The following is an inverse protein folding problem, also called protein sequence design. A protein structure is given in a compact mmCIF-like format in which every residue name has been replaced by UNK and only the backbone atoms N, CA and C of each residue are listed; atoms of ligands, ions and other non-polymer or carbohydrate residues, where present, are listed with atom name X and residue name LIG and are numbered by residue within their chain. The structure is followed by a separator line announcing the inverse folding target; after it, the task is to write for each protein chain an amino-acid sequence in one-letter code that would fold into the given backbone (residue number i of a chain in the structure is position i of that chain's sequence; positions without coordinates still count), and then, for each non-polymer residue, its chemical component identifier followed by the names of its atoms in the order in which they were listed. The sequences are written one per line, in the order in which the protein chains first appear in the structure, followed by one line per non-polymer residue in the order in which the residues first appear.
data_IF_721899014368
#
_entry.id   IF_721899014368
#
_cell.length_a   1.000
_cell.length_b   1.000
_cell.length_c   1.000
_cell.angle_alpha   90.00
_cell.angle_beta   90.00
_cell.angle_gamma   90.00
#
_symmetry.space_group_name_H-M   'P 1'
#
loop_
_entity.id
_entity.type
_entity.pdbx_description
1 polymer ?
#
# COMPACT_ATOMS: atom_id res chain seq x y z
N UNK A 1 23.07 16.05 5.01
CA UNK A 1 22.43 15.57 3.93
C UNK A 1 23.07 14.15 4.15
N UNK A 2 21.94 13.57 4.32
CA UNK A 2 22.41 11.70 4.78
C UNK A 2 22.32 10.70 3.58
N UNK A 3 23.28 9.90 3.37
CA UNK A 3 23.22 8.71 2.64
C UNK A 3 22.52 7.58 3.42
N UNK A 4 21.50 7.49 2.47
CA UNK A 4 20.58 6.07 3.24
C UNK A 4 21.58 4.90 2.23
N UNK A 5 21.72 3.94 3.06
CA UNK A 5 22.62 2.68 2.58
C UNK A 5 22.74 2.41 1.15
N UNK A 6 23.72 1.59 0.62
CA UNK A 6 23.97 0.86 -0.57
C UNK A 6 23.16 -0.75 -0.54
N UNK A 7 22.17 -0.15 -1.26
CA UNK A 7 21.39 -2.00 -1.50
C UNK A 7 23.01 -3.04 -2.66
N UNK A 8 23.59 -3.65 -1.86
CA UNK A 8 24.66 -4.25 -2.51
C UNK A 8 23.84 -5.14 -3.71
N UNK A 9 23.93 -5.12 -4.67
CA UNK A 9 23.93 -5.68 -5.80
C UNK A 9 24.49 -6.98 -6.33
N UNK A 10 23.65 -8.47 -6.00
CA UNK A 10 24.38 -9.40 -6.36
C UNK A 10 25.28 -9.08 -7.68
N UNK A 11 26.64 -9.50 -8.14
CA UNK A 11 27.35 -9.52 -8.99
C UNK A 11 27.05 -8.77 -10.05
N UNK A 12 27.89 -7.14 -9.81
CA UNK A 12 27.47 -6.26 -10.92
C UNK A 12 28.47 -6.43 -11.96
N UNK A 13 28.36 -7.34 -12.99
CA UNK A 13 29.54 -7.15 -13.79
C UNK A 13 28.35 -5.97 -15.17
N UNK A 14 27.39 -5.33 -15.36
CA UNK A 14 27.27 -4.22 -16.50
C UNK A 14 27.55 -2.89 -15.45
N UNK A 15 28.03 -1.75 -15.94
CA UNK A 15 28.67 -0.67 -15.38
C UNK A 15 27.64 0.13 -15.26
N UNK A 16 26.04 -0.14 -15.34
CA UNK A 16 24.89 0.86 -15.28
C UNK A 16 24.71 1.23 -13.61
N UNK A 17 24.69 2.52 -13.44
CA UNK A 17 24.29 3.27 -12.21
C UNK A 17 23.47 4.35 -12.20
N UNK A 18 22.53 3.51 -11.39
CA UNK A 18 21.00 4.65 -11.12
C UNK A 18 21.10 5.48 -9.75
N UNK A 19 20.88 6.80 -10.15
CA UNK A 19 20.43 7.46 -8.54
C UNK A 19 19.18 7.89 -8.78
N UNK A 20 18.40 7.48 -7.36
CA UNK A 20 17.24 7.99 -7.22
C UNK A 20 16.94 9.17 -6.21
N UNK A 21 16.30 10.02 -6.32
CA UNK A 21 15.80 11.00 -5.38
C UNK A 21 14.71 11.11 -4.96
N UNK A 22 14.76 10.74 -3.65
CA UNK A 22 13.83 10.65 -2.59
C UNK A 22 13.23 8.99 -2.17
N UNK A 23 13.29 8.70 -0.92
CA UNK A 23 13.05 7.51 -0.55
C UNK A 23 11.80 7.34 -0.28
N UNK A 24 11.06 7.87 -0.57
CA UNK A 24 9.60 7.68 -0.46
C UNK A 24 8.84 6.00 -1.15
N UNK A 25 7.71 5.83 -0.61
CA UNK A 25 7.41 4.85 -1.29
C UNK A 25 7.93 4.34 -3.06
N UNK A 26 7.35 5.51 -3.44
CA UNK A 26 8.04 5.33 -4.93
C UNK A 26 9.12 4.78 -5.76
N UNK A 27 10.28 6.15 -4.51
CA UNK A 27 11.81 5.95 -5.21
C UNK A 27 12.06 4.62 -4.23
N UNK A 28 11.97 3.89 -3.70
CA UNK A 28 12.43 2.97 -2.86
C UNK A 28 11.81 2.06 -3.69
N UNK A 29 10.56 2.22 -3.93
CA UNK A 29 10.30 0.79 -5.37
C UNK A 29 10.92 0.78 -6.56
N UNK A 30 11.37 2.30 -7.22
CA UNK A 30 11.85 1.91 -7.93
C UNK A 30 13.62 1.59 -7.66
N UNK A 31 14.31 1.61 -6.87
CA UNK A 31 15.00 1.24 -6.48
C UNK A 31 15.46 -0.35 -6.49
N UNK A 32 14.09 -0.88 -5.50
CA UNK A 32 14.18 -2.32 -5.76
C UNK A 32 13.93 -2.89 -7.13
N UNK A 33 13.27 -2.22 -8.12
CA UNK A 33 13.00 -2.82 -9.34
C UNK A 33 14.34 -2.93 -10.24
N UNK A 34 15.23 -1.27 -10.54
CA UNK A 34 16.59 -1.38 -10.89
C UNK A 34 17.55 -2.21 -10.31
N UNK A 35 17.54 -2.56 -9.36
CA UNK A 35 18.53 -3.31 -8.09
C UNK A 35 18.48 -4.86 -8.89
N UNK A 36 16.86 -5.21 -8.91
CA UNK A 36 16.48 -6.31 -9.73
C UNK A 36 16.87 -6.58 -10.72
N UNK A 37 17.07 -5.48 -11.68
CA UNK A 37 17.63 -5.90 -13.09
C UNK A 37 18.76 -5.51 -13.28
N UNK A 38 20.08 -5.27 -12.08
CA UNK A 38 21.32 -5.65 -12.27
C UNK A 38 22.11 -3.93 -12.26
N UNK A 39 21.22 -2.75 -11.77
CA UNK A 39 21.84 -1.53 -11.47
C UNK A 39 22.40 -1.67 -10.51
N UNK A 40 23.71 -1.02 -10.24
CA UNK A 40 23.87 -0.66 -9.19
C UNK A 40 23.47 0.95 -8.41
N UNK A 41 22.48 0.45 -7.36
CA UNK A 41 21.65 2.17 -7.10
C UNK A 41 21.84 2.75 -6.23
N UNK A 42 21.59 3.98 -6.19
CA UNK A 42 21.99 4.88 -4.85
C UNK A 42 21.03 5.62 -4.56
N UNK A 43 20.41 5.77 -3.37
CA UNK A 43 19.05 6.52 -3.27
C UNK A 43 19.43 7.59 -2.26
N UNK A 44 18.95 8.72 -2.71
CA UNK A 44 19.09 9.85 -1.55
C UNK A 44 18.46 10.62 -0.97
N UNK A 45 18.08 11.21 -0.26
CA UNK A 45 16.83 11.71 0.45
C UNK A 45 17.39 12.73 0.91
N UNK A 46 16.28 13.99 1.33
CA UNK A 46 16.55 15.01 2.44
C UNK A 46 16.28 14.93 4.22
N UNK A 47 15.56 13.54 4.07
CA UNK A 47 15.22 12.99 5.51
C UNK A 47 16.19 11.87 6.27
N UNK A 48 16.67 11.83 7.40
CA UNK A 48 17.39 11.12 7.90
C UNK A 48 16.92 9.10 7.46
N UNK A 49 15.69 9.16 7.67
CA UNK A 49 14.69 8.18 7.35
C UNK A 49 13.83 7.57 6.35
N UNK A 50 13.92 6.59 5.78
CA UNK A 50 13.66 6.56 4.02
C UNK A 50 11.98 6.31 4.62
N UNK A 51 10.92 6.41 3.23
CA UNK A 51 9.65 6.49 3.50
C UNK A 51 8.88 7.74 3.36
N UNK A 52 9.13 8.40 3.92
CA UNK A 52 8.74 10.04 3.09
C UNK A 52 7.45 10.09 3.98
N UNK A 53 6.01 9.71 2.90
CA UNK A 53 4.67 10.28 3.56
C UNK A 53 4.47 9.36 3.96
N UNK A 54 4.63 7.89 4.09
CA UNK A 54 4.94 6.42 4.77
C UNK A 54 5.63 6.05 5.90
N UNK A 55 6.47 6.99 6.26
CA UNK A 55 7.13 6.84 7.31
C UNK A 55 6.34 7.03 8.94
N UNK A 56 7.09 7.20 10.15
CA UNK A 56 6.72 7.02 11.61
C UNK A 56 7.47 8.20 12.14
N UNK A 57 6.95 8.66 13.30
CA UNK A 57 7.55 10.12 14.10
C UNK A 57 7.73 8.33 15.51
N UNK A 58 8.91 9.02 16.41
CA UNK A 58 8.76 8.30 17.10
C UNK A 58 8.94 8.85 18.32
N UNK A 59 8.14 9.66 18.90
CA UNK A 59 8.08 10.33 20.37
C UNK A 59 7.58 9.73 22.18
N UNK A 60 8.77 9.58 22.70
CA UNK A 60 8.55 9.28 24.22
C UNK A 60 7.99 7.99 24.34
N UNK A 61 8.24 6.95 23.35
CA UNK A 61 8.50 5.36 22.99
C UNK A 61 7.06 5.16 22.68
N UNK A 62 6.59 5.99 22.01
CA UNK A 62 5.49 5.74 20.97
C UNK A 62 5.58 5.87 19.46
N UNK A 63 4.96 5.18 18.95
CA UNK A 63 5.26 5.30 17.18
C UNK A 63 3.74 6.32 16.44
N UNK A 64 3.87 6.98 16.03
CA UNK A 64 2.98 8.00 15.05
C UNK A 64 3.38 7.35 13.83
N UNK A 65 2.32 6.88 13.07
CA UNK A 65 2.06 6.64 11.42
C UNK A 65 2.07 8.01 10.96
N UNK A 66 2.84 8.64 9.98
CA UNK A 66 2.57 9.57 8.89
C UNK A 66 2.15 9.87 7.69
N UNK A 67 1.55 7.97 7.55
CA UNK A 67 0.30 7.89 6.57
C UNK A 67 -0.32 6.57 6.38
N UNK A 68 -0.41 6.04 5.33
CA UNK A 68 -1.45 4.49 5.20
C UNK A 68 -0.93 4.18 6.29
N UNK A 69 -1.75 3.23 7.10
CA UNK A 69 -1.87 2.54 7.88
C UNK A 69 -2.62 1.21 7.44
N UNK A 70 -2.69 0.81 6.34
CA UNK A 70 -4.04 0.08 5.58
C UNK A 70 -3.29 0.24 3.86
N UNK A 71 -3.08 -1.21 4.43
CA UNK A 71 -2.40 -2.02 2.57
C UNK A 71 -3.53 -2.49 2.16
N UNK A 72 -4.19 -1.68 0.91
CA UNK A 72 -5.29 -1.79 0.25
C UNK A 72 -4.94 -2.88 -1.26
N UNK A 73 -3.77 -2.52 -1.94
CA UNK A 73 -3.40 -3.72 -2.93
C UNK A 73 -2.07 -4.62 -2.27
N UNK A 74 -2.43 -5.19 -1.45
CA UNK A 74 -1.34 -6.40 -1.05
C UNK A 74 -0.42 -7.26 -2.15
N UNK A 75 -1.20 -7.25 -3.47
CA UNK A 75 -0.29 -8.31 -4.29
C UNK A 75 0.74 -7.40 -5.35
N UNK A 76 0.47 -6.09 -5.43
CA UNK A 76 1.76 -4.74 -6.01
C UNK A 76 3.29 -5.29 -4.98
N UNK A 77 2.76 -5.11 -3.89
CA UNK A 77 4.26 -5.30 -2.76
C UNK A 77 4.59 -7.45 -2.76
N UNK A 78 3.89 -8.34 -3.24
CA UNK A 78 4.12 -9.61 -3.46
C UNK A 78 4.63 -9.85 -4.86
N UNK A 79 4.35 -8.84 -5.84
CA UNK A 79 4.98 -8.74 -7.16
C UNK A 79 6.36 -7.56 -7.25
N UNK A 80 6.53 -6.74 -6.02
CA UNK A 80 7.62 -6.03 -5.99
C UNK A 80 8.80 -6.90 -5.31
N UNK A 81 8.36 -8.06 -4.13
CA UNK A 81 8.95 -8.59 -3.51
C UNK A 81 9.56 -9.69 -4.53
N UNK A 82 8.87 -10.60 -5.26
CA UNK A 82 9.23 -11.47 -6.00
C UNK A 82 10.11 -11.11 -7.18
N UNK A 83 10.08 -9.72 -7.78
CA UNK A 83 10.86 -9.22 -8.69
C UNK A 83 12.27 -8.87 -8.10
N UNK A 84 12.66 -8.83 -6.89
CA UNK A 84 13.91 -9.02 -5.96
C UNK A 84 14.29 -10.58 -5.72
N UNK A 85 13.56 -11.67 -6.39
CA UNK A 85 13.81 -12.98 -5.64
C UNK A 85 13.57 -13.36 -4.15
N UNK A 86 12.65 -12.45 -3.90
CA UNK A 86 12.25 -12.68 -2.23
C UNK A 86 10.90 -12.48 -2.01
N UNK A 87 9.96 -13.42 -0.98
CA UNK A 87 8.86 -13.46 -0.87
C UNK A 87 8.29 -12.78 0.78
N UNK A 88 7.47 -11.60 -0.13
CA UNK A 88 7.03 -10.38 0.59
C UNK A 88 6.54 -11.42 1.98
N UNK A 89 5.61 -12.10 1.98
CA UNK A 89 5.18 -12.67 3.28
C UNK A 89 5.89 -13.42 4.77
N UNK A 90 7.31 -13.52 4.32
CA UNK A 90 8.28 -14.09 5.00
C UNK A 90 9.06 -12.70 5.92
N UNK A 91 8.94 -11.21 5.10
CA UNK A 91 9.55 -10.28 5.42
C UNK A 91 8.52 -9.43 5.90
N UNK A 92 7.22 -9.44 5.60
CA UNK A 92 5.75 -8.52 6.68
C UNK A 92 4.81 -9.32 6.49
N UNK A 93 4.38 -9.21 7.90
CA UNK A 93 3.11 -10.20 8.19
C UNK A 93 1.86 -8.65 8.06
N UNK A 94 0.70 -9.61 7.02
CA UNK A 94 -0.27 -8.08 7.13
C UNK A 94 -1.22 -8.90 8.14
N UNK A 95 -2.26 -8.39 8.63
CA UNK A 95 -3.54 -8.74 9.01
C UNK A 95 -4.77 -8.02 8.45
N UNK A 96 -5.31 -9.34 8.07
CA UNK A 96 -6.66 -9.05 7.43
C UNK A 96 -7.51 -7.83 8.22
N UNK A 97 -8.53 -6.91 8.49
CA UNK A 97 -9.17 -5.79 9.11
C UNK A 97 -10.71 -6.50 8.84
N UNK A 98 -11.40 -6.53 9.96
CA UNK A 98 -12.85 -7.71 10.07
C UNK A 98 -13.13 -7.16 11.00
N UNK A 99 -14.16 -6.31 11.28
CA UNK A 99 -14.34 -5.32 10.33
C UNK A 99 -13.23 -4.28 10.01
N UNK A 100 -13.54 -3.55 8.64
CA UNK A 100 -12.53 -2.45 8.48
C UNK A 100 -12.38 -1.61 9.16
N UNK A 101 -13.86 -0.54 9.54
CA UNK A 101 -13.99 0.41 10.29
C UNK A 101 -15.71 0.65 10.85
N UNK A 102 -15.29 1.45 11.62
CA UNK A 102 -17.08 1.07 12.20
C UNK A 102 -17.11 2.98 12.20
N UNK A 103 -18.30 3.52 11.64
CA UNK A 103 -18.97 5.15 11.68
C UNK A 103 -19.69 5.34 12.95
N UNK A 104 -19.74 6.23 13.73
CA UNK A 104 -20.68 5.97 14.69
C UNK A 104 -21.06 7.95 14.54
N UNK A 105 -22.25 8.14 14.44
CA UNK A 105 -23.15 9.29 14.84
C UNK A 105 -23.49 9.38 15.79
N UNK A 106 -23.69 11.10 16.45
CA UNK A 106 -24.03 11.27 17.58
C UNK A 106 -25.72 11.14 17.79
N UNK A 107 -26.30 10.80 16.82
CA UNK A 107 -27.72 10.02 17.69
C UNK A 107 -27.68 8.52 17.75
N UNK A 108 -26.05 7.67 17.78
CA UNK A 108 -26.24 6.79 18.14
C UNK A 108 -25.83 5.64 17.30
N UNK A 109 -26.58 6.11 15.60
CA UNK A 109 -26.66 5.64 14.49
C UNK A 109 -25.18 4.88 14.27
N UNK A 110 -24.82 3.45 14.03
CA UNK A 110 -23.38 2.87 13.63
C UNK A 110 -23.75 2.30 12.41
N UNK A 111 -22.95 2.58 11.44
CA UNK A 111 -22.67 1.90 10.32
C UNK A 111 -21.15 1.10 10.78
N UNK A 112 -20.83 -0.31 9.96
CA UNK A 112 -19.97 -1.23 10.29
C UNK A 112 -19.31 -1.76 8.76
N UNK A 113 -18.39 -1.07 8.03
CA UNK A 113 -17.71 -1.24 6.85
C UNK A 113 -16.54 -2.88 7.24
N UNK A 114 -17.36 -3.70 6.50
CA UNK A 114 -16.34 -5.28 6.47
C UNK A 114 -16.23 -6.50 5.15
N UNK A 115 -15.31 -6.83 4.64
CA UNK A 115 -15.43 -7.95 3.85
C UNK A 115 -16.71 -8.00 3.34
N UNK A 116 -17.30 -8.68 4.11
CA UNK A 116 -18.67 -9.73 3.61
C UNK A 116 -19.75 -9.04 3.09
N UNK A 117 -19.75 -9.14 2.04
CA UNK A 117 -21.16 -7.98 0.80
C UNK A 117 -22.07 -7.84 1.19
N UNK A 118 -22.25 -9.58 1.84
CA UNK A 118 -23.83 -9.40 2.50
C UNK A 118 -24.36 -8.94 4.05
N UNK A 119 -23.31 -9.10 4.30
CA UNK A 119 -23.39 -7.89 6.18
C UNK A 119 -23.33 -6.37 5.42
N UNK A 120 -22.50 -6.23 4.33
CA UNK A 120 -22.23 -4.92 4.63
C UNK A 120 -23.94 -4.21 3.18
N UNK A 121 -24.42 -5.16 2.63
CA UNK A 121 -25.54 -4.93 1.88
C UNK A 121 -26.63 -4.82 3.52
N UNK A 122 -27.16 -5.64 4.51
CA UNK A 122 -27.40 -5.68 5.71
C UNK A 122 -27.39 -4.34 6.33
N UNK A 123 -25.68 -3.79 6.59
CA UNK A 123 -25.42 -1.91 6.79
C UNK A 123 -26.00 -1.01 6.30
N UNK A 124 -25.88 -1.27 4.88
CA UNK A 124 -26.59 0.02 3.81
C UNK A 124 -28.26 -0.16 4.35
N UNK A 125 -28.96 -1.57 4.26
CA UNK A 125 -30.42 -1.63 4.51
C UNK A 125 -30.79 -0.42 5.81
N UNK A 126 -29.84 -1.04 6.52
CA UNK A 126 -30.05 -0.33 8.32
C UNK A 126 -30.56 1.44 8.31
N UNK A 127 -29.20 1.88 7.16
CA UNK A 127 -29.43 3.29 7.22
C UNK A 127 -30.19 3.56 5.86
N UNK A 128 -30.35 2.85 4.79
CA UNK A 128 -31.20 3.36 3.81
C UNK A 128 -32.08 1.99 2.86
N UNK A 129 -33.06 1.75 3.62
CA UNK A 129 -33.16 0.12 2.63
C UNK A 129 -33.17 0.37 0.74
N UNK A 130 -33.49 1.61 0.57
CA UNK A 130 -33.99 1.83 -0.82
C UNK A 130 -32.39 2.11 -1.58
N UNK A 131 -31.54 2.18 -0.70
CA UNK A 131 -29.92 2.51 -1.55
C UNK A 131 -29.10 1.18 -1.69
N UNK A 132 -29.84 0.04 -1.38
CA UNK A 132 -29.27 -1.20 -1.49
C UNK A 132 -28.63 -1.66 -2.96
N UNK A 133 -29.63 -1.14 -4.10
CA UNK A 133 -29.80 -1.43 -5.17
C UNK A 133 -28.74 -0.30 -5.89
N UNK A 134 -28.57 0.52 -5.50
CA UNK A 134 -27.57 1.75 -5.49
C UNK A 134 -25.99 1.11 -5.38
N UNK A 135 -26.10 0.56 -3.92
CA UNK A 135 -24.38 0.05 -3.01
C UNK A 135 -24.05 -1.05 -4.08
N UNK A 136 -24.99 -2.46 -4.92
CA UNK A 136 -25.04 -3.41 -5.70
C UNK A 136 -24.28 -3.03 -6.86
N UNK A 137 -25.65 -1.88 -7.59
CA UNK A 137 -24.53 -0.97 -8.74
C UNK A 137 -23.17 -0.68 -8.60
N UNK A 138 -23.36 0.23 -7.47
CA UNK A 138 -21.49 0.73 -6.86
C UNK A 138 -20.58 -0.38 -7.35
N UNK A 139 -20.65 -1.45 -6.45
CA UNK A 139 -19.77 -2.69 -6.15
C UNK A 139 -19.35 -3.19 -7.84
N UNK A 140 -20.39 -3.54 -8.25
CA UNK A 140 -20.60 -4.36 -9.66
C UNK A 140 -19.39 -2.76 -10.94
N UNK A 141 -20.30 -1.57 -10.81
CA UNK A 141 -19.24 -0.33 -11.31
C UNK A 141 -17.98 -0.56 -10.90
N UNK A 142 -17.39 -0.38 -9.69
CA UNK A 142 -16.08 -0.17 -9.03
C UNK A 142 -15.21 -1.42 -9.28
N UNK A 143 -15.60 -2.75 -9.39
CA UNK A 143 -15.07 -3.82 -10.14
C UNK A 143 -14.68 -3.68 -11.54
N UNK A 144 -15.44 -3.23 -12.21
CA UNK A 144 -15.31 -2.72 -13.59
C UNK A 144 -14.33 -1.98 -13.47
N UNK A 145 -14.53 -1.22 -12.91
CA UNK A 145 -12.81 0.21 -13.37
C UNK A 145 -11.98 -0.24 -12.43
N UNK A 146 -11.79 -1.14 -11.31
CA UNK A 146 -10.64 -1.93 -10.72
C UNK A 146 -9.87 -2.61 -12.32
N UNK A 147 -10.70 -3.16 -12.56
CA UNK A 147 -10.11 -4.32 -13.93
C UNK A 147 -9.01 -3.64 -15.25
N UNK A 148 -10.57 -2.54 -15.63
CA UNK A 148 -10.17 -1.96 -16.79
C UNK A 148 -8.89 -0.83 -16.78
N UNK A 149 -9.16 0.09 -15.14
CA UNK A 149 -8.25 1.15 -14.66
C UNK A 149 -6.71 0.26 -14.05
N UNK A 150 -6.95 -0.23 -13.17
CA UNK A 150 -5.65 -0.91 -12.72
C UNK A 150 -5.06 -2.12 -13.32
N UNK A 151 -5.70 -2.84 -13.78
CA UNK A 151 -5.29 -4.32 -14.15
C UNK A 151 -4.60 -3.83 -15.55
N UNK A 152 -5.77 -3.46 -16.47
CA UNK A 152 -5.20 -3.10 -18.10
C UNK A 152 -4.53 -1.74 -17.86
N UNK A 153 -5.12 -0.45 -17.86
CA UNK A 153 -3.86 0.52 -17.97
C UNK A 153 -2.88 1.05 -16.91
N UNK A 154 -3.16 0.19 -15.42
CA UNK A 154 -2.12 0.61 -14.44
C UNK A 154 -0.83 -0.20 -14.35
N UNK A 155 -0.81 -1.16 -15.53
CA UNK A 155 0.02 -2.12 -15.18
C UNK A 155 1.34 -2.03 -16.64
#
# INVERSE_FOLDING_TARGET
MTRIEHIESADSTSGNRAIIIGAGLGGLASAMRLSARGYDVTVIDKLDVPGGRGSAIWQDGFRFDLGPTIVTVPQLYRELWAACGREFDEDVELRALDPFYEIRWPDGTKFVAQQDTDKMRAEVAKIEPRDVKGFEKFLKDSERRYWFGFEDLGR
#
